data_IF_880874069020
#
_entry.id   IF_880874069020
#
_cell.length_a   1.000
_cell.length_b   1.000
_cell.length_c   1.000
_cell.angle_alpha   90.00
_cell.angle_beta   90.00
_cell.angle_gamma   90.00
#
_symmetry.space_group_name_H-M   'P 1'
#
loop_
_entity.id
_entity.type
_entity.pdbx_description
1 polymer ?
#
# COMPACT_ATOMS: atom_id res chain seq x y z
N UNK A 1 10.41 -7.04 -9.11
CA UNK A 1 10.39 -7.05 -7.26
C UNK A 1 10.34 -4.99 -7.89
N UNK A 2 10.55 -4.33 -6.43
CA UNK A 2 10.52 -2.94 -6.37
C UNK A 2 10.40 -2.36 -5.05
N UNK A 3 10.57 -1.43 -4.56
CA UNK A 3 10.15 -0.49 -3.62
C UNK A 3 9.46 0.67 -3.82
N UNK A 4 8.96 1.31 -3.44
CA UNK A 4 8.18 2.78 -3.04
C UNK A 4 7.41 3.27 -2.06
N UNK A 5 7.25 4.26 -1.79
CA UNK A 5 6.28 4.86 -0.69
C UNK A 5 5.11 5.52 -1.08
N UNK A 6 4.07 4.86 -0.26
CA UNK A 6 3.07 4.44 -0.12
C UNK A 6 2.60 6.13 0.83
N UNK A 7 1.77 6.74 0.09
CA UNK A 7 1.60 7.80 0.18
C UNK A 7 0.14 8.95 -0.16
N UNK A 8 -0.93 7.58 0.12
CA UNK A 8 -2.35 7.92 -0.07
C UNK A 8 -2.65 6.44 -0.28
N UNK A 9 -3.69 6.41 0.90
CA UNK A 9 -4.43 5.21 1.29
C UNK A 9 -5.86 5.25 1.21
N UNK A 10 -6.69 4.93 0.77
CA UNK A 10 -8.18 4.72 1.32
C UNK A 10 -8.63 3.41 1.58
N UNK A 11 -9.93 3.00 1.68
CA UNK A 11 -10.67 1.93 1.56
C UNK A 11 -10.59 1.52 0.55
N UNK A 12 -10.40 2.27 -0.83
CA UNK A 12 -10.54 1.16 -1.90
C UNK A 12 -8.90 1.25 -3.06
N UNK A 13 -8.29 1.52 -2.50
CA UNK A 13 -7.12 1.68 -3.25
C UNK A 13 -6.01 2.47 -2.03
N UNK A 14 -5.08 2.65 -2.89
CA UNK A 14 -3.46 3.18 -2.81
C UNK A 14 -2.51 4.05 -4.21
N UNK A 15 -2.25 4.91 -3.76
CA UNK A 15 -0.63 5.67 -4.43
C UNK A 15 0.41 4.98 -3.92
N UNK A 16 1.61 4.83 -4.78
CA UNK A 16 2.69 4.13 -4.67
C UNK A 16 3.56 5.62 -5.47
N UNK A 17 4.12 6.25 -4.67
CA UNK A 17 5.06 6.84 -5.18
C UNK A 17 7.14 6.36 -5.15
N UNK A 18 7.64 7.34 -5.88
CA UNK A 18 8.95 6.97 -6.22
C UNK A 18 8.88 5.18 -6.23
N UNK A 19 8.86 4.93 -7.03
CA UNK A 19 8.75 3.54 -7.05
C UNK A 19 10.01 2.95 -8.03
N UNK A 20 11.30 2.05 -7.87
CA UNK A 20 11.63 1.63 -8.57
C UNK A 20 11.49 1.02 -9.38
N UNK A 21 9.87 0.51 -9.82
CA UNK A 21 9.29 -0.10 -10.91
C UNK A 21 8.21 0.50 -11.24
N UNK A 22 7.72 0.17 -12.70
CA UNK A 22 6.33 0.37 -12.90
C UNK A 22 5.81 -0.25 -14.25
N UNK A 23 4.90 -1.16 -12.55
CA UNK A 23 3.95 -2.40 -13.60
C UNK A 23 2.24 -1.61 -14.50
N UNK A 24 2.37 -2.48 -15.46
CA UNK A 24 1.87 -1.83 -16.59
C UNK A 24 0.16 -1.43 -15.94
N UNK A 25 -0.51 -0.93 -16.32
CA UNK A 25 -2.16 -0.53 -15.97
C UNK A 25 -2.66 -1.79 -16.29
N UNK A 26 -3.62 -2.16 -15.66
CA UNK A 26 -4.48 -3.41 -15.69
C UNK A 26 -3.56 -5.19 -15.04
N UNK A 27 -2.49 -4.58 -15.09
CA UNK A 27 -1.38 -5.97 -14.08
C UNK A 27 -2.07 -6.06 -12.66
N UNK A 28 -2.28 -7.33 -12.30
CA UNK A 28 -2.40 -6.83 -10.90
C UNK A 28 -1.04 -7.44 -9.98
N UNK A 29 -0.99 -6.43 -9.02
CA UNK A 29 0.13 -6.51 -7.94
C UNK A 29 0.09 -7.29 -6.60
N UNK A 30 1.30 -7.53 -6.19
CA UNK A 30 1.25 -7.83 -4.67
C UNK A 30 2.42 -6.75 -3.74
N UNK A 31 1.76 -6.33 -2.92
CA UNK A 31 2.52 -5.03 -2.07
C UNK A 31 2.57 -5.42 -0.75
N UNK A 32 3.92 -5.62 -0.06
CA UNK A 32 4.00 -5.60 1.55
C UNK A 32 4.57 -4.57 2.32
N UNK A 33 3.61 -4.23 2.99
CA UNK A 33 3.87 -2.43 3.50
C UNK A 33 4.61 -3.04 4.99
N UNK A 34 5.25 -2.32 5.33
CA UNK A 34 6.07 -2.33 6.30
C UNK A 34 5.70 -1.23 7.13
N UNK A 35 5.12 -1.00 8.39
CA UNK A 35 5.24 0.24 9.44
C UNK A 35 6.22 -0.21 10.05
N UNK A 36 6.66 0.87 10.99
CA UNK A 36 7.31 1.03 12.28
C UNK A 36 6.60 0.10 13.16
N UNK A 37 7.23 -0.60 14.33
CA UNK A 37 6.51 -1.47 15.04
C UNK A 37 6.14 -0.56 16.47
N UNK A 38 4.75 -0.45 16.56
CA UNK A 38 4.28 0.11 17.67
C UNK A 38 5.06 -0.30 19.27
N UNK A 39 5.30 -1.45 18.93
CA UNK A 39 6.12 -2.28 20.32
C UNK A 39 7.51 -2.55 19.17
N UNK A 40 8.49 -1.61 20.28
CA UNK A 40 9.85 -2.48 19.69
C UNK A 40 10.41 -3.82 19.44
N UNK A 41 9.90 -4.54 20.24
CA UNK A 41 10.10 -6.50 20.43
C UNK A 41 9.11 -7.06 19.77
N UNK A 42 8.39 -6.72 19.56
CA UNK A 42 7.32 -6.99 18.60
C UNK A 42 8.11 -7.32 16.85
N UNK A 43 7.67 -8.48 16.33
CA UNK A 43 8.14 -9.05 14.95
C UNK A 43 7.17 -7.93 14.08
N UNK A 44 7.92 -7.27 13.08
CA UNK A 44 7.58 -6.60 11.78
C UNK A 44 6.36 -7.57 11.21
N UNK A 45 5.12 -7.59 11.13
CA UNK A 45 4.48 -8.63 10.02
C UNK A 45 3.82 -7.55 8.83
N UNK A 46 4.54 -7.40 7.82
CA UNK A 46 4.00 -6.72 6.99
C UNK A 46 2.67 -6.99 6.44
N UNK A 47 1.36 -5.52 6.28
CA UNK A 47 0.24 -6.23 5.59
C UNK A 47 0.44 -5.87 4.23
N UNK A 48 -0.31 -7.49 3.68
CA UNK A 48 -0.71 -7.48 2.62
C UNK A 48 -1.58 -6.79 1.38
N UNK A 49 -1.38 -6.34 0.39
CA UNK A 49 -2.05 -5.48 0.03
C UNK A 49 -1.73 -6.05 -1.94
N UNK A 50 -3.42 -6.62 -2.01
CA UNK A 50 -3.49 -7.08 -3.42
C UNK A 50 -4.52 -6.39 -4.53
N UNK A 51 -4.21 -5.70 -5.34
CA UNK A 51 -4.55 -5.15 -6.26
C UNK A 51 -4.44 -4.50 -7.89
N UNK A 52 -4.90 -3.88 -8.38
CA UNK A 52 -4.83 -4.31 -9.87
C UNK A 52 -4.45 -2.47 -9.72
N UNK A 53 -3.07 -2.34 -11.16
CA UNK A 53 -2.88 -0.98 -11.14
C UNK A 53 -4.05 -0.36 -12.28
N UNK A 54 -4.20 0.97 -11.77
CA UNK A 54 -5.15 1.47 -12.48
C UNK A 54 -5.25 2.88 -13.26
N UNK A 55 -3.68 3.51 -12.84
CA UNK A 55 -2.88 4.19 -13.43
C UNK A 55 -1.83 4.65 -12.70
N UNK A 56 -1.18 5.18 -13.93
CA UNK A 56 0.35 5.90 -13.09
C UNK A 56 0.24 7.25 -12.80
N UNK A 57 1.22 7.44 -11.68
CA UNK A 57 1.65 8.75 -11.42
C UNK A 57 2.80 9.20 -12.26
N UNK A 58 3.40 10.67 -11.76
CA UNK A 58 4.86 11.13 -12.23
C UNK A 58 6.14 10.17 -11.68
N UNK A 59 5.75 9.25 -10.32
CA UNK A 59 6.76 8.82 -9.74
C UNK A 59 6.29 7.54 -9.89
N UNK A 60 5.48 7.06 -10.01
CA UNK A 60 4.86 5.51 -9.22
C UNK A 60 3.55 4.94 -10.05
N UNK A 61 2.25 4.00 -8.89
CA UNK A 61 1.35 3.85 -9.71
C UNK A 61 0.23 3.95 -8.73
N UNK A 62 -1.22 3.72 -8.96
CA UNK A 62 -2.19 3.63 -8.37
C UNK A 62 -2.67 2.41 -8.13
N UNK A 63 -3.20 1.84 -7.15
CA UNK A 63 -3.92 0.10 -6.99
C UNK A 63 -5.03 0.73 -7.01
N UNK A 64 -6.33 -0.41 -7.38
CA UNK A 64 -7.51 -0.45 -6.49
C UNK A 64 -7.20 -1.62 -5.98
N UNK A 65 -7.80 -2.35 -4.88
CA UNK A 65 -7.87 -3.56 -3.78
C UNK A 65 -8.83 -4.42 -4.64
N UNK A 66 -8.30 -5.83 -4.93
CA UNK A 66 -9.38 -6.96 -5.20
C UNK A 66 -10.27 -7.27 -4.71
N UNK A 67 -9.86 -7.13 -3.56
CA UNK A 67 -11.15 -7.91 -1.58
C UNK A 67 -10.30 -6.68 -0.78
N UNK A 68 -11.43 -5.69 -0.36
CA UNK A 68 -10.94 -5.24 0.71
C UNK A 68 -10.69 -5.96 2.07
N UNK A 69 -9.48 -6.32 2.20
CA UNK A 69 -9.08 -7.29 3.80
C UNK A 69 -9.42 -6.78 4.67
N UNK A 70 -9.63 -7.31 5.77
CA UNK A 70 -10.06 -6.73 7.30
C UNK A 70 -8.48 -5.97 7.98
N UNK A 71 -6.89 -6.94 7.37
CA UNK A 71 -5.98 -6.23 7.82
C UNK A 71 -5.75 -4.51 6.93
N UNK A 72 -6.14 -4.72 5.35
CA UNK A 72 -5.93 -3.42 4.38
C UNK A 72 -7.19 -2.33 5.84
N UNK A 73 -8.15 -2.32 6.25
CA UNK A 73 -9.06 -1.27 7.08
C UNK A 73 -7.97 -1.18 8.33
N UNK A 74 -7.40 -2.19 9.08
CA UNK A 74 -6.68 -1.75 10.15
C UNK A 74 -5.76 -1.01 9.50
N UNK A 75 -5.04 -0.65 8.25
CA UNK A 75 -3.67 -0.03 7.85
C UNK A 75 -4.49 1.46 7.58
N UNK A 76 -5.66 1.70 6.94
CA UNK A 76 -6.73 2.80 6.43
C UNK A 76 -6.53 3.29 7.76
N UNK A 77 -7.38 2.66 9.05
CA UNK A 77 -7.23 3.03 10.25
C UNK A 77 -6.20 3.49 10.92
N UNK A 78 -4.88 2.88 10.93
CA UNK A 78 -3.83 3.38 11.64
C UNK A 78 -3.67 4.66 11.03
N UNK A 79 -3.45 4.75 9.47
CA UNK A 79 -2.85 5.59 8.83
C UNK A 79 -3.81 6.78 10.14
N UNK A 80 -5.42 7.29 9.49
CA UNK A 80 -5.71 8.19 9.59
C UNK A 80 -5.23 8.66 11.27
N UNK A 81 -5.56 7.65 12.40
CA UNK A 81 -4.64 7.76 13.33
C UNK A 81 -3.89 8.48 13.74
N UNK A 82 -2.41 8.91 12.37
CA UNK A 82 -0.99 8.97 12.98
C UNK A 82 -1.22 10.47 12.31
N UNK A 83 -2.53 11.34 11.58
CA UNK A 83 -2.12 12.34 11.12
C UNK A 83 -3.15 13.50 11.90
N UNK A 84 -3.20 13.28 12.99
CA UNK A 84 -3.69 13.99 14.36
C UNK A 84 -2.37 14.40 15.37
#
# INVERSE_FOLDING_TARGET
DGIGVLVNISYSGALIEDSSVQPTVGSRVRIYVFTEPVDPIAPASPYELVGRVVRHSSSGFAIEYEDTDPEVRQLVDKAAASQD
#
